data_IF_738178756271
#
_entry.id   IF_738178756271
#
_cell.length_a   1.000
_cell.length_b   1.000
_cell.length_c   1.000
_cell.angle_alpha   90.00
_cell.angle_beta   90.00
_cell.angle_gamma   90.00
#
_symmetry.space_group_name_H-M   'P 1'
#
loop_
_entity.id
_entity.type
_entity.pdbx_description
1 polymer ?
#
# COMPACT_ATOMS: atom_id res chain seq x y z
N UNK A 1 -22.64 -7.16 -43.70
CA UNK A 1 -22.08 -7.99 -44.66
C UNK A 1 -21.11 -6.88 -44.84
N UNK A 2 -19.71 -6.69 -44.64
CA UNK A 2 -18.42 -6.25 -45.07
C UNK A 2 -17.73 -6.17 -44.06
N UNK A 3 -16.53 -7.11 -44.34
CA UNK A 3 -15.18 -7.30 -43.42
C UNK A 3 -14.42 -6.45 -43.69
N UNK A 4 -13.69 -5.56 -42.71
CA UNK A 4 -12.80 -4.73 -42.97
C UNK A 4 -11.85 -5.93 -42.47
N UNK A 5 -10.66 -6.19 -43.19
CA UNK A 5 -9.50 -7.16 -42.33
C UNK A 5 -8.46 -5.88 -42.22
N UNK A 6 -8.04 -5.30 -41.05
CA UNK A 6 -6.85 -4.51 -41.12
C UNK A 6 -5.30 -5.38 -40.65
N UNK A 7 -4.13 -5.49 -41.66
CA UNK A 7 -3.35 -5.94 -41.63
C UNK A 7 -2.65 -5.33 -40.53
N UNK A 8 -1.71 -5.44 -39.56
CA UNK A 8 -0.84 -4.58 -38.80
C UNK A 8 0.34 -5.32 -39.00
N UNK A 9 1.50 -5.10 -39.64
CA UNK A 9 2.83 -5.46 -40.25
C UNK A 9 3.77 -5.23 -38.78
N UNK A 10 4.38 -6.16 -38.14
CA UNK A 10 5.60 -6.30 -37.56
C UNK A 10 6.63 -6.63 -38.35
N UNK A 11 7.13 -5.19 -38.22
CA UNK A 11 9.07 -5.15 -38.53
C UNK A 11 9.86 -5.84 -37.42
N UNK A 12 10.03 -6.92 -37.94
CA UNK A 12 10.93 -7.45 -37.24
C UNK A 12 12.61 -6.65 -37.21
N UNK A 13 13.05 -6.43 -35.66
CA UNK A 13 14.55 -6.19 -36.30
C UNK A 13 15.27 -7.27 -35.65
N UNK A 14 16.21 -7.79 -36.59
CA UNK A 14 17.12 -8.83 -36.52
C UNK A 14 18.31 -8.34 -35.66
N UNK A 15 18.23 -9.35 -34.42
CA UNK A 15 19.69 -8.90 -33.49
C UNK A 15 20.65 -9.85 -33.83
N UNK A 16 21.67 -9.77 -34.20
CA UNK A 16 22.84 -10.74 -34.65
C UNK A 16 23.29 -11.12 -33.24
N UNK A 17 23.30 -12.31 -33.13
CA UNK A 17 23.76 -13.57 -32.05
C UNK A 17 25.42 -13.30 -32.35
N UNK A 18 26.16 -12.81 -31.78
CA UNK A 18 27.39 -12.96 -31.71
C UNK A 18 28.18 -14.21 -30.54
N UNK A 19 28.79 -15.06 -30.83
CA UNK A 19 28.43 -16.34 -29.83
C UNK A 19 29.62 -16.04 -29.12
N UNK A 20 29.36 -15.34 -27.48
CA UNK A 20 30.28 -15.81 -26.53
C UNK A 20 31.39 -17.20 -26.13
N UNK A 21 32.25 -17.41 -25.95
CA UNK A 21 32.50 -18.48 -25.27
C UNK A 21 32.05 -18.84 -23.86
N UNK A 22 31.61 -20.00 -24.07
CA UNK A 22 30.62 -21.02 -22.68
C UNK A 22 31.68 -20.87 -21.08
N UNK A 23 31.76 -19.94 -20.58
CA UNK A 23 32.62 -19.77 -19.39
C UNK A 23 31.22 -20.87 -18.17
N UNK A 24 31.79 -21.66 -17.49
CA UNK A 24 31.08 -22.74 -16.40
C UNK A 24 30.93 -22.01 -15.73
N UNK A 25 30.22 -21.27 -15.17
CA UNK A 25 29.96 -20.82 -13.94
C UNK A 25 29.45 -21.81 -13.12
N UNK A 26 29.84 -22.10 -12.05
CA UNK A 26 28.86 -23.00 -11.00
C UNK A 26 27.52 -21.67 -10.60
N UNK A 27 26.27 -22.78 -10.83
CA UNK A 27 25.44 -21.70 -10.15
C UNK A 27 25.67 -21.64 -9.04
N UNK A 28 25.33 -20.25 -8.23
CA UNK A 28 24.98 -20.57 -6.85
C UNK A 28 23.63 -20.98 -6.80
N UNK A 29 23.82 -21.77 -5.57
CA UNK A 29 22.76 -22.32 -5.03
C UNK A 29 22.27 -20.88 -4.04
N UNK A 30 20.72 -21.06 -5.06
CA UNK A 30 19.64 -19.81 -4.22
C UNK A 30 19.81 -20.23 -2.66
N UNK A 31 20.18 -20.01 -1.92
CA UNK A 31 19.77 -19.97 -0.39
C UNK A 31 18.86 -19.34 0.20
N UNK A 32 17.64 -20.16 -0.53
CA UNK A 32 15.81 -19.72 -0.22
C UNK A 32 16.35 -19.40 1.75
N UNK A 33 16.77 -18.58 1.97
CA UNK A 33 16.80 -17.62 3.32
C UNK A 33 15.50 -18.69 4.12
N UNK A 34 15.60 -19.88 4.39
CA UNK A 34 14.71 -20.13 5.55
C UNK A 34 14.56 -19.17 6.60
N UNK A 35 14.06 -18.31 6.61
CA UNK A 35 13.75 -17.51 7.90
C UNK A 35 12.60 -18.43 8.86
N UNK A 36 13.56 -19.71 9.26
CA UNK A 36 12.71 -20.12 9.79
C UNK A 36 12.56 -19.05 11.04
N UNK A 37 10.93 -19.23 11.66
CA UNK A 37 10.65 -18.85 12.77
C UNK A 37 11.29 -19.20 14.11
N UNK A 38 12.40 -18.49 14.65
CA UNK A 38 13.07 -19.00 15.73
C UNK A 38 12.28 -17.53 16.46
N UNK A 39 10.76 -18.47 17.48
CA UNK A 39 10.18 -17.73 18.47
C UNK A 39 11.42 -16.89 19.70
N UNK A 40 11.51 -15.47 19.46
CA UNK A 40 12.16 -15.14 20.12
C UNK A 40 10.16 -14.48 20.84
N UNK A 41 10.92 -15.20 22.42
CA UNK A 41 9.44 -15.03 23.21
C UNK A 41 8.48 -13.73 22.83
N UNK A 42 8.35 -13.13 22.59
CA UNK A 42 6.97 -12.50 22.09
C UNK A 42 5.82 -13.56 21.71
N UNK A 43 5.15 -14.28 22.20
CA UNK A 43 4.18 -15.14 22.32
C UNK A 43 3.28 -14.38 21.54
N UNK A 44 2.77 -14.66 20.25
CA UNK A 44 1.74 -14.50 19.59
C UNK A 44 0.70 -14.64 20.23
N UNK A 45 0.01 -13.81 20.80
CA UNK A 45 -0.73 -13.88 21.77
C UNK A 45 -2.14 -14.01 20.63
N UNK A 46 -2.51 -15.44 21.09
CA UNK A 46 -3.91 -16.10 20.53
C UNK A 46 -4.88 -14.63 20.43
N UNK A 47 -5.75 -14.88 19.41
CA UNK A 47 -6.80 -13.99 19.32
C UNK A 47 -8.26 -14.37 20.45
N UNK A 48 -7.94 -15.80 20.29
CA UNK A 48 -8.75 -16.21 21.33
C UNK A 48 -10.01 -16.27 21.42
N UNK A 49 -11.47 -16.90 21.69
CA UNK A 49 -12.63 -17.15 21.37
C UNK A 49 -13.76 -15.75 21.57
N UNK A 50 -13.38 -14.82 22.08
CA UNK A 50 -14.27 -13.17 21.92
C UNK A 50 -14.60 -12.78 20.81
N UNK A 51 -15.24 -11.89 20.53
CA UNK A 51 -15.75 -10.84 19.44
C UNK A 51 -14.28 -10.23 18.63
N UNK A 52 -14.57 -10.59 17.34
CA UNK A 52 -13.75 -9.50 16.18
C UNK A 52 -15.01 -8.98 15.69
N UNK A 53 -14.37 -7.53 15.56
CA UNK A 53 -15.22 -6.45 15.08
C UNK A 53 -14.29 -6.28 13.16
N UNK A 54 -15.22 -6.75 12.52
CA UNK A 54 -14.81 -6.62 10.77
C UNK A 54 -15.20 -5.41 10.26
N UNK A 55 -14.00 -4.59 10.02
CA UNK A 55 -14.58 -3.35 8.99
C UNK A 55 -14.59 -3.16 7.48
N UNK A 56 -15.11 -2.63 7.18
CA UNK A 56 -14.50 -2.74 5.44
C UNK A 56 -13.52 -1.19 5.05
N UNK A 57 -12.94 -1.20 3.53
CA UNK A 57 -11.83 -0.25 3.25
C UNK A 57 -12.73 0.86 2.78
N UNK A 58 -12.41 1.87 1.90
CA UNK A 58 -13.64 2.67 1.48
C UNK A 58 -14.17 2.15 0.48
N UNK A 59 -15.58 2.69 0.27
CA UNK A 59 -16.67 2.22 -0.18
C UNK A 59 -17.19 0.91 0.26
N UNK A 60 -16.81 0.65 1.22
CA UNK A 60 -17.25 -0.75 1.68
C UNK A 60 -18.14 -0.42 3.41
N UNK A 61 -18.96 0.25 3.05
CA UNK A 61 -19.47 0.56 4.53
C UNK A 61 -19.83 -0.25 5.54
N UNK A 62 -20.35 -0.85 4.96
CA UNK A 62 -21.13 -2.60 5.82
C UNK A 62 -20.77 -3.69 4.64
N UNK A 63 -19.61 -4.40 5.21
CA UNK A 63 -19.10 -5.42 4.41
C UNK A 63 -19.72 -6.70 4.13
N UNK A 64 -20.15 -7.21 3.48
CA UNK A 64 -21.08 -8.88 3.75
C UNK A 64 -20.78 -9.92 4.27
N UNK A 65 -21.22 -10.90 4.77
CA UNK A 65 -20.66 -11.85 5.37
C UNK A 65 -19.49 -12.60 4.58
N UNK A 66 -19.96 -12.71 3.08
CA UNK A 66 -18.74 -13.11 2.35
C UNK A 66 -17.44 -12.55 2.72
N UNK A 67 -17.38 -11.33 3.17
CA UNK A 67 -15.83 -10.78 3.35
C UNK A 67 -15.82 -10.63 4.61
N UNK A 68 -16.43 -11.43 5.45
CA UNK A 68 -16.56 -11.34 6.74
C UNK A 68 -15.63 -12.72 7.25
N UNK A 69 -16.54 -13.86 6.25
CA UNK A 69 -15.94 -14.70 6.54
C UNK A 69 -14.70 -15.52 5.87
N UNK A 70 -14.09 -14.76 4.74
CA UNK A 70 -12.47 -14.57 4.23
C UNK A 70 -11.45 -13.66 5.00
N UNK A 71 -11.77 -12.78 5.33
CA UNK A 71 -11.18 -12.28 7.10
C UNK A 71 -11.05 -12.92 7.73
N UNK A 72 -11.75 -13.45 8.55
CA UNK A 72 -12.38 -14.91 9.64
C UNK A 72 -11.06 -15.57 9.23
N UNK A 73 -11.17 -16.45 8.02
CA UNK A 73 -10.65 -17.36 7.15
C UNK A 73 -9.23 -17.28 6.92
N UNK A 74 -9.04 -16.37 6.74
CA UNK A 74 -7.37 -15.69 5.84
C UNK A 74 -6.36 -15.35 6.84
N UNK A 75 -7.07 -14.52 8.26
CA UNK A 75 -6.41 -13.19 8.74
C UNK A 75 -6.72 -13.76 10.16
N UNK A 76 -7.61 -14.12 10.65
CA UNK A 76 -8.02 -14.52 12.12
C UNK A 76 -7.57 -16.05 12.75
N UNK A 77 -8.55 -16.96 11.68
CA UNK A 77 -8.26 -18.49 12.88
C UNK A 77 -7.07 -19.11 12.38
N UNK A 78 -5.66 -18.27 11.50
CA UNK A 78 -4.56 -19.25 11.47
C UNK A 78 -3.51 -18.28 12.73
N UNK A 79 -4.69 -17.46 13.51
CA UNK A 79 -4.12 -16.48 14.75
C UNK A 79 -4.61 -17.26 15.76
N UNK A 80 -5.22 -18.66 16.05
CA UNK A 80 -5.72 -19.19 16.91
C UNK A 80 -7.31 -18.18 17.04
N UNK A 81 -7.93 -18.00 16.31
CA UNK A 81 -9.57 -16.97 16.36
C UNK A 81 -10.36 -18.70 16.42
N UNK A 82 -11.28 -18.24 17.24
CA UNK A 82 -12.24 -19.15 17.54
C UNK A 82 -13.57 -18.69 18.22
N UNK A 83 -13.32 -17.40 17.90
CA UNK A 83 -14.51 -16.38 18.25
C UNK A 83 -15.69 -16.28 17.46
N UNK A 84 -16.77 -14.95 17.67
CA UNK A 84 -17.35 -14.62 16.71
C UNK A 84 -17.40 -13.22 15.52
N UNK A 85 -17.14 -13.35 14.63
CA UNK A 85 -17.05 -12.23 13.66
C UNK A 85 -18.86 -11.12 13.78
N UNK A 86 -18.18 -9.88 13.97
CA UNK A 86 -19.44 -8.94 14.22
C UNK A 86 -18.85 -8.03 12.83
N UNK A 87 -19.74 -7.75 11.63
CA UNK A 87 -19.88 -6.62 10.72
C UNK A 87 -19.93 -5.31 11.57
N UNK A 88 -18.91 -4.57 11.38
CA UNK A 88 -19.38 -3.22 12.04
C UNK A 88 -19.47 -2.29 10.85
N UNK A 89 -20.58 -1.48 10.73
CA UNK A 89 -20.57 -0.45 9.34
C UNK A 89 -20.41 1.08 10.23
N UNK A 90 -19.28 1.34 9.41
CA UNK A 90 -18.24 2.58 8.95
C UNK A 90 -18.85 3.53 8.22
N UNK A 91 -18.45 4.77 8.17
CA UNK A 91 -18.65 5.26 6.70
C UNK A 91 -17.77 4.86 5.73
N UNK A 92 -16.71 4.82 5.78
CA UNK A 92 -15.97 4.54 4.46
C UNK A 92 -16.14 5.44 3.40
N UNK A 93 -16.15 6.45 3.45
CA UNK A 93 -16.01 7.78 2.59
C UNK A 93 -14.60 8.10 2.33
N UNK A 94 -14.24 8.43 0.66
CA UNK A 94 -13.52 8.73 0.30
C UNK A 94 -13.83 9.91 -0.83
N UNK A 95 -13.66 11.41 -0.66
CA UNK A 95 -14.24 12.42 -1.13
C UNK A 95 -12.28 12.79 -1.98
N UNK A 96 -12.76 12.68 -3.04
CA UNK A 96 -12.99 12.99 -4.46
C UNK A 96 -13.83 11.38 -5.27
N UNK A 97 -12.84 10.71 -4.61
CA UNK A 97 -12.71 9.15 -5.63
C UNK A 97 -13.74 8.37 -5.54
N UNK A 98 -14.81 8.58 -4.32
CA UNK A 98 -16.00 7.83 -4.40
C UNK A 98 -17.23 8.62 -4.38
N UNK A 99 -17.00 9.93 -5.46
CA UNK A 99 -18.06 10.95 -6.12
C UNK A 99 -17.87 12.53 -5.36
N UNK A 100 -18.66 13.53 -6.08
CA UNK A 100 -18.70 14.21 -5.48
C UNK A 100 -19.61 15.03 -4.29
N UNK A 101 -19.85 14.08 -4.10
CA UNK A 101 -20.59 13.87 -2.63
C UNK A 101 -20.91 13.37 -2.00
N UNK A 102 -19.69 12.54 -1.91
CA UNK A 102 -19.54 11.64 -0.72
C UNK A 102 -18.63 12.64 0.53
N UNK A 103 -18.65 11.91 1.73
CA UNK A 103 -17.87 12.07 2.95
C UNK A 103 -16.64 12.80 2.45
N UNK A 104 -15.62 13.62 3.13
CA UNK A 104 -14.00 13.98 3.39
C UNK A 104 -13.34 12.78 4.19
N UNK A 105 -12.27 11.94 3.55
CA UNK A 105 -11.83 10.99 4.53
C UNK A 105 -11.29 11.56 6.26
N UNK A 106 -11.16 13.03 6.40
CA UNK A 106 -11.03 13.18 7.69
C UNK A 106 -12.57 13.10 8.48
N UNK A 107 -13.62 13.27 7.76
CA UNK A 107 -14.98 13.25 8.32
C UNK A 107 -15.11 11.80 8.55
N UNK A 108 -14.99 11.36 7.51
CA UNK A 108 -15.29 9.60 7.49
C UNK A 108 -14.53 9.06 8.51
N UNK A 109 -13.36 9.07 9.02
CA UNK A 109 -12.43 8.38 10.10
C UNK A 109 -12.62 8.58 11.08
N UNK A 110 -12.94 10.22 11.43
CA UNK A 110 -13.40 10.60 12.94
C UNK A 110 -14.75 10.00 13.29
N UNK A 111 -15.88 9.80 12.04
CA UNK A 111 -17.34 8.70 12.45
C UNK A 111 -16.66 7.51 12.44
N UNK A 112 -16.23 7.13 12.08
CA UNK A 112 -15.50 5.38 12.21
C UNK A 112 -14.81 4.84 13.40
N UNK A 113 -13.96 6.02 13.65
CA UNK A 113 -13.43 6.14 15.26
C UNK A 113 -14.23 5.57 16.00
N UNK A 114 -15.41 7.04 16.55
CA UNK A 114 -16.36 7.04 17.31
C UNK A 114 -17.40 5.66 17.42
N UNK A 115 -17.38 5.05 16.25
CA UNK A 115 -18.67 3.71 16.16
C UNK A 115 -17.61 2.33 16.88
N UNK A 116 -16.42 2.83 16.03
CA UNK A 116 -15.44 1.77 16.93
C UNK A 116 -15.13 1.63 17.99
N UNK A 117 -14.80 3.02 18.63
CA UNK A 117 -14.84 3.26 20.17
C UNK A 117 -16.09 3.08 21.09
N UNK A 118 -17.19 3.04 21.03
CA UNK A 118 -18.06 2.49 21.05
C UNK A 118 -18.37 0.97 21.48
N UNK A 119 -18.17 0.50 20.16
CA UNK A 119 -18.30 -1.12 19.89
C UNK A 119 -17.58 -1.43 20.91
N UNK A 120 -15.92 -1.34 20.91
CA UNK A 120 -15.19 -1.86 21.81
C UNK A 120 -15.54 -1.47 23.32
N UNK A 121 -15.82 -0.37 23.84
CA UNK A 121 -16.03 -0.55 25.52
C UNK A 121 -17.60 -0.71 25.42
N UNK A 122 -18.46 -0.89 24.62
CA UNK A 122 -19.44 -1.92 24.85
C UNK A 122 -18.76 -3.30 25.63
N UNK A 123 -18.20 -3.94 24.68
CA UNK A 123 -17.72 -5.59 25.05
C UNK A 123 -17.25 -5.34 25.64
N UNK A 124 -15.88 -4.76 26.25
CA UNK A 124 -15.23 -4.47 27.39
C UNK A 124 -16.42 -4.21 28.94
N UNK A 125 -17.26 -3.95 28.58
CA UNK A 125 -18.70 -3.82 29.70
C UNK A 125 -19.14 -5.19 29.88
N UNK A 126 -18.97 -5.69 29.06
CA UNK A 126 -19.95 -7.26 29.30
C UNK A 126 -19.33 -8.01 30.50
N UNK A 127 -17.85 -7.95 31.06
CA UNK A 127 -17.38 -8.05 31.61
C UNK A 127 -16.20 -9.57 31.35
N UNK A 128 -16.47 -9.86 29.45
CA UNK A 128 -15.95 -11.31 29.34
C UNK A 128 -14.59 -11.10 28.10
N UNK A 129 -14.30 -9.54 28.56
CA UNK A 129 -12.74 -9.48 27.70
C UNK A 129 -11.69 -9.77 28.25
N UNK A 130 -10.56 -10.36 28.10
CA UNK A 130 -9.32 -10.71 28.79
C UNK A 130 -8.20 -10.56 27.84
N UNK A 131 -6.79 -10.72 28.44
CA UNK A 131 -5.70 -11.01 27.73
C UNK A 131 -5.72 -12.59 26.70
N UNK A 132 -6.91 -13.20 27.22
CA UNK A 132 -6.91 -14.72 26.38
C UNK A 132 -7.99 -14.12 25.58
N UNK A 133 -8.80 -13.34 26.00
CA UNK A 133 -10.25 -13.09 24.67
C UNK A 133 -10.27 -11.86 24.81
N UNK A 134 -8.95 -11.21 23.88
CA UNK A 134 -9.02 -9.62 23.57
C UNK A 134 -10.48 -9.36 22.69
N UNK A 135 -11.02 -7.92 22.80
CA UNK A 135 -11.72 -7.49 21.17
C UNK A 135 -10.87 -7.63 20.26
N UNK A 136 -11.20 -8.51 19.33
CA UNK A 136 -10.51 -8.36 17.94
C UNK A 136 -10.78 -7.42 17.12
N UNK A 137 -9.96 -6.67 16.07
CA UNK A 137 -10.47 -5.12 15.29
C UNK A 137 -9.51 -5.59 13.99
N UNK A 138 -10.58 -6.12 12.99
CA UNK A 138 -9.97 -6.84 12.24
C UNK A 138 -10.54 -4.70 10.61
N UNK A 139 -9.23 -4.30 10.32
CA UNK A 139 -9.52 -3.03 9.46
C UNK A 139 -8.54 -3.36 8.37
N UNK A 140 -9.52 -2.67 7.09
CA UNK A 140 -8.94 -2.84 5.51
C UNK A 140 -9.09 -1.35 5.47
N UNK A 141 -7.55 -0.72 4.80
CA UNK A 141 -7.81 1.09 3.94
C UNK A 141 -7.86 1.66 4.41
N UNK A 142 -8.69 2.08 4.68
CA UNK A 142 -9.60 3.10 5.79
C UNK A 142 -9.81 2.85 7.05
N UNK A 143 -10.28 2.14 7.40
CA UNK A 143 -10.70 1.12 8.77
C UNK A 143 -9.13 0.83 9.43
N UNK A 144 -8.52 0.26 9.04
CA UNK A 144 -7.02 0.22 9.48
C UNK A 144 -6.67 1.55 10.19
N UNK A 145 -6.41 2.93 9.22
CA UNK A 145 -6.23 3.82 9.68
C UNK A 145 -7.06 4.31 10.36
N UNK A 146 -8.74 4.24 10.67
CA UNK A 146 -9.36 4.56 11.82
C UNK A 146 -9.15 3.69 13.09
N UNK A 147 -8.09 2.70 13.05
CA UNK A 147 -8.22 2.07 14.14
C UNK A 147 -6.82 2.27 14.74
N UNK A 148 -6.02 2.74 13.40
CA UNK A 148 -4.75 3.34 14.13
C UNK A 148 -4.92 4.58 14.93
N UNK A 149 -5.82 5.53 14.63
CA UNK A 149 -5.65 6.81 15.24
C UNK A 149 -6.89 6.75 16.57
N UNK A 150 -7.37 5.82 16.60
CA UNK A 150 -8.34 5.53 17.74
C UNK A 150 -7.52 4.75 19.20
N UNK A 151 -6.54 3.78 18.81
CA UNK A 151 -5.21 3.77 19.49
C UNK A 151 -4.87 4.36 20.69
N UNK A 152 -4.49 5.48 20.55
CA UNK A 152 -3.99 6.76 21.72
C UNK A 152 -5.31 7.03 21.89
N UNK A 153 -6.40 6.99 22.17
CA UNK A 153 -7.50 7.81 22.39
C UNK A 153 -7.67 6.58 23.43
N UNK A 154 -7.92 5.17 23.23
CA UNK A 154 -8.01 4.08 24.24
C UNK A 154 -7.31 4.00 25.48
N UNK A 155 -6.18 4.29 24.89
CA UNK A 155 -5.01 4.43 25.98
C UNK A 155 -5.51 5.60 26.48
N UNK A 156 -5.49 6.74 26.06
CA UNK A 156 -6.18 7.74 27.52
C UNK A 156 -7.35 7.56 28.02
N UNK A 157 -7.79 6.41 28.19
CA UNK A 157 -9.24 5.95 28.40
C UNK A 157 -8.79 5.40 29.17
N UNK A 158 -7.71 4.37 29.37
CA UNK A 158 -7.29 3.57 30.27
C UNK A 158 -7.89 2.34 30.13
N UNK A 159 -8.01 1.73 28.74
CA UNK A 159 -8.13 0.60 28.37
C UNK A 159 -7.08 -0.06 28.27
N UNK A 160 -7.11 -1.21 28.66
CA UNK A 160 -5.76 -2.28 29.08
C UNK A 160 -5.31 -2.71 27.63
N UNK A 161 -3.82 -2.16 27.68
CA UNK A 161 -3.26 -3.20 25.92
C UNK A 161 -3.36 -4.77 25.68
N UNK A 162 -4.08 -5.37 26.81
CA UNK A 162 -4.21 -6.83 26.52
C UNK A 162 -5.78 -6.84 26.05
N UNK A 163 -6.60 -6.05 26.50
CA UNK A 163 -7.88 -5.92 26.26
C UNK A 163 -8.29 -5.84 24.25
N UNK A 164 -7.53 -5.65 24.18
CA UNK A 164 -7.75 -5.32 22.44
C UNK A 164 -6.66 -5.57 21.66
N UNK A 165 -6.94 -6.57 20.62
CA UNK A 165 -5.94 -6.84 19.34
C UNK A 165 -6.40 -6.33 18.04
N UNK A 166 -5.91 -5.79 17.24
CA UNK A 166 -5.54 -5.48 16.15
C UNK A 166 -4.99 -6.25 14.76
N UNK A 167 -5.74 -6.25 13.82
CA UNK A 167 -5.11 -6.91 12.73
C UNK A 167 -6.13 -6.27 11.19
N UNK A 168 -5.10 -5.48 11.02
CA UNK A 168 -4.62 -4.45 9.65
C UNK A 168 -4.41 -4.86 8.88
N UNK A 169 -4.85 -4.79 7.71
CA UNK A 169 -4.41 -4.60 6.20
C UNK A 169 -4.57 -3.56 5.32
N UNK A 170 -3.29 -3.29 4.59
CA UNK A 170 -3.16 -2.42 3.95
C UNK A 170 -3.17 -0.97 4.58
N UNK A 171 -2.92 -0.75 5.94
CA UNK A 171 -2.86 -0.09 6.71
C UNK A 171 -1.99 1.48 6.29
N UNK A 172 -2.65 2.85 5.56
CA UNK A 172 -2.11 3.97 5.44
C UNK A 172 -1.17 4.38 6.48
N UNK A 173 -1.38 4.52 7.50
CA UNK A 173 -0.74 5.00 8.14
C UNK A 173 0.70 4.07 9.30
N UNK A 174 0.81 3.13 8.38
CA UNK A 174 2.30 1.87 8.70
C UNK A 174 3.41 3.18 8.70
N UNK A 175 3.97 2.62 9.54
CA UNK A 175 5.27 3.81 10.43
C UNK A 175 6.58 4.53 8.73
N UNK A 176 6.51 2.36 8.63
CA UNK A 176 7.61 2.65 7.07
C UNK A 176 6.98 1.95 6.02
N UNK A 177 5.88 3.05 5.27
CA UNK A 177 5.63 2.66 4.18
C UNK A 177 4.43 3.80 3.63
N UNK A 178 3.50 3.69 4.97
CA UNK A 178 2.26 4.30 4.58
C UNK A 178 1.88 5.62 4.61
N UNK A 179 1.03 6.08 3.48
CA UNK A 179 0.88 7.08 2.30
C UNK A 179 0.78 8.07 3.77
N UNK A 180 -0.01 7.77 4.21
CA UNK A 180 0.00 9.18 5.47
C UNK A 180 1.13 9.62 6.56
N UNK A 181 2.06 8.38 6.29
CA UNK A 181 2.88 9.22 7.60
C UNK A 181 4.02 9.47 6.41
N UNK A 182 4.35 8.94 5.17
CA UNK A 182 5.09 9.46 4.17
C UNK A 182 5.16 10.83 4.01
N UNK A 183 3.78 11.52 4.18
CA UNK A 183 3.60 13.24 4.05
C UNK A 183 3.31 13.97 4.89
N UNK A 184 3.51 13.22 6.17
CA UNK A 184 3.51 14.21 7.54
C UNK A 184 5.09 14.78 7.56
N UNK A 185 4.70 15.65 7.09
CA UNK A 185 5.96 16.75 6.61
C UNK A 185 5.67 18.30 7.13
N UNK A 186 6.30 19.02 7.60
CA UNK A 186 7.70 18.03 7.95
C UNK A 186 6.63 17.09 9.72
N UNK A 187 7.57 16.10 9.80
CA UNK A 187 7.39 15.07 10.49
C UNK A 187 6.94 15.31 12.32
N UNK A 188 5.91 15.14 12.16
CA UNK A 188 4.82 15.27 13.26
C UNK A 188 4.10 16.48 13.60
N UNK A 189 3.87 17.28 12.24
CA UNK A 189 3.01 18.40 12.26
C UNK A 189 1.69 17.79 11.82
N UNK A 190 1.51 16.66 11.11
CA UNK A 190 0.16 16.42 10.62
C UNK A 190 -0.62 17.49 9.67
N UNK A 191 0.18 17.67 8.80
CA UNK A 191 -0.51 18.91 7.80
C UNK A 191 -1.72 17.77 6.99
N UNK A 192 -2.66 19.16 6.82
CA UNK A 192 -3.83 19.10 6.05
C UNK A 192 -4.17 19.01 4.97
N UNK A 193 -5.10 18.85 3.97
CA UNK A 193 -5.11 19.17 2.76
C UNK A 193 -6.84 19.30 2.91
N UNK A 194 -7.27 21.04 3.24
CA UNK A 194 -8.51 21.13 3.60
C UNK A 194 -9.78 20.89 2.79
N UNK A 195 -9.16 21.55 1.60
CA UNK A 195 -10.28 21.22 0.47
C UNK A 195 -10.61 20.07 -0.07
N UNK A 196 -9.83 19.12 0.52
CA UNK A 196 -10.07 17.68 0.16
C UNK A 196 -10.48 16.82 1.88
N UNK A 197 -10.48 17.73 2.65
CA UNK A 197 -10.74 16.61 4.15
C UNK A 197 -9.78 15.62 3.74
N UNK A 198 -8.60 15.83 4.02
CA UNK A 198 -7.29 14.82 4.25
C UNK A 198 -5.99 15.21 5.16
N UNK A 199 -6.01 14.86 6.01
CA UNK A 199 -5.06 14.58 7.14
C UNK A 199 -4.03 13.82 6.82
N UNK A 200 -3.04 14.21 7.26
CA UNK A 200 -1.33 13.17 6.80
C UNK A 200 -1.38 12.99 8.25
N UNK A 201 -2.05 11.50 9.02
CA UNK A 201 -1.84 11.79 10.51
C UNK A 201 -0.99 11.19 11.05
N UNK A 202 0.44 10.81 10.45
CA UNK A 202 1.27 10.53 10.47
C UNK A 202 1.22 8.84 10.97
N UNK A 203 2.68 8.33 11.72
CA UNK A 203 2.28 6.65 11.63
C UNK A 203 1.49 6.20 12.90
N UNK A 204 0.98 4.90 12.84
CA UNK A 204 0.57 4.37 14.04
C UNK A 204 1.25 4.14 14.77
N UNK A 205 0.68 4.11 16.28
CA UNK A 205 1.34 3.58 17.63
C UNK A 205 1.47 2.33 17.71
N UNK A 206 2.75 1.95 17.25
CA UNK A 206 3.39 0.73 17.15
C UNK A 206 3.51 -0.26 18.60
N UNK A 207 3.34 0.50 19.97
CA UNK A 207 3.89 -0.18 21.18
C UNK A 207 2.74 0.40 22.38
N UNK A 208 0.83 0.94 21.54
CA UNK A 208 -0.11 1.02 22.31
C UNK A 208 -0.57 -0.63 22.90
N UNK A 209 -0.86 -1.14 21.59
CA UNK A 209 -1.65 -2.73 21.86
C UNK A 209 -1.28 -3.23 20.85
N UNK A 210 -1.26 -4.89 21.10
CA UNK A 210 -1.15 -5.70 20.05
C UNK A 210 -1.90 -6.01 19.01
N UNK A 211 -0.83 -5.41 17.50
CA UNK A 211 -1.34 -5.51 16.50
C UNK A 211 -0.59 -6.49 15.29
N UNK A 212 -0.89 -6.90 14.46
CA UNK A 212 -0.52 -7.36 13.11
C UNK A 212 -1.07 -6.48 11.69
N UNK A 213 -0.21 -6.18 11.49
CA UNK A 213 -0.11 -5.58 10.24
C UNK A 213 0.45 -6.18 8.92
N UNK A 214 -0.79 -6.44 7.82
CA UNK A 214 -0.35 -7.09 6.83
C UNK A 214 -0.15 -5.67 5.56
N UNK A 215 1.12 -5.69 4.91
CA UNK A 215 1.62 -5.08 3.62
C UNK A 215 1.58 -5.58 2.93
N UNK A 216 1.02 -5.79 0.98
CA UNK A 216 1.55 -5.85 0.06
C UNK A 216 2.61 -4.72 0.08
N UNK A 217 3.59 -5.63 -0.65
CA UNK A 217 4.65 -4.67 -1.37
C UNK A 217 4.51 -4.21 -2.51
N UNK A 218 5.16 -2.63 -2.68
CA UNK A 218 4.35 -2.09 -3.71
C UNK A 218 2.70 -1.72 -3.51
N UNK A 219 1.91 -1.82 -2.61
CA UNK A 219 0.49 -1.12 -2.62
C UNK A 219 1.30 0.61 -2.10
N UNK A 220 0.69 1.33 -3.18
CA UNK A 220 0.61 2.64 -2.88
C UNK A 220 -0.02 3.53 -2.36
N UNK A 221 -0.65 2.86 -1.20
CA UNK A 221 -1.23 3.52 0.09
C UNK A 221 -0.61 2.99 1.49
N UNK A 222 -0.17 1.95 1.35
CA UNK A 222 0.72 1.35 2.92
C UNK A 222 2.20 0.82 2.35
N UNK A 223 2.31 1.08 1.01
CA UNK A 223 3.48 0.86 1.17
C UNK A 223 4.43 1.82 -0.48
N UNK A 224 3.97 3.22 0.44
CA UNK A 224 4.46 4.06 -1.19
C UNK A 224 5.91 4.02 -0.91
N UNK A 225 6.77 5.10 -2.39
CA UNK A 225 8.09 5.46 -1.84
C UNK A 225 8.96 6.15 -1.16
N UNK A 226 9.82 6.26 -0.44
CA UNK A 226 10.28 7.03 0.07
C UNK A 226 11.06 8.42 -0.68
N UNK A 227 11.33 8.06 -2.08
CA UNK A 227 11.96 8.80 -2.64
C UNK A 227 11.34 8.69 -4.07
N UNK A 228 10.20 9.53 -4.06
CA UNK A 228 8.93 9.61 -5.27
C UNK A 228 9.29 10.95 -6.15
N UNK A 229 10.69 11.22 -6.00
CA UNK A 229 11.88 11.94 -7.48
C UNK A 229 11.93 10.61 -8.28
N UNK A 230 11.64 9.71 -8.34
CA UNK A 230 11.79 8.39 -8.56
C UNK A 230 10.38 8.16 -9.56
N UNK A 231 10.03 8.85 -10.74
CA UNK A 231 9.07 8.70 -11.21
C UNK A 231 8.35 7.16 -11.89
N UNK A 232 9.44 6.43 -11.55
CA UNK A 232 9.25 4.96 -11.96
C UNK A 232 8.46 4.26 -11.00
N UNK A 233 8.94 3.95 -9.62
CA UNK A 233 8.51 3.95 -8.50
C UNK A 233 6.81 4.66 -8.21
N UNK A 234 6.84 5.73 -8.30
CA UNK A 234 5.17 6.02 -8.48
C UNK A 234 4.80 5.53 -8.68
N UNK A 235 5.29 5.59 -10.38
CA UNK A 235 3.97 4.63 -11.12
C UNK A 235 3.57 3.27 -10.80
N UNK A 236 4.84 2.61 -10.47
CA UNK A 236 4.19 1.17 -9.38
C UNK A 236 3.64 1.34 -8.52
N UNK A 237 3.63 2.14 -7.54
CA UNK A 237 2.83 2.19 -6.46
C UNK A 237 1.45 2.60 -6.58
N UNK A 238 1.29 3.75 -7.58
CA UNK A 238 0.12 4.07 -8.63
C UNK A 238 -0.66 2.61 -8.78
N UNK A 239 0.12 1.78 -9.56
CA UNK A 239 -0.55 0.53 -9.66
C UNK A 239 -0.98 -0.56 -8.70
N UNK A 240 0.18 -0.67 -8.20
CA UNK A 240 0.02 -1.71 -6.70
C UNK A 240 -1.70 -1.06 -5.46
N UNK A 241 -1.83 0.43 -6.12
CA UNK A 241 -3.05 0.33 -5.26
C UNK A 241 -4.09 -0.01 -5.81
N UNK A 242 -4.07 -0.65 -7.37
CA UNK A 242 -4.89 -1.32 -8.28
C UNK A 242 -5.03 -2.70 -8.38
N UNK A 243 -3.85 -3.16 -7.95
CA UNK A 243 -3.51 -4.48 -8.02
C UNK A 243 -3.18 -5.09 -7.12
N UNK A 244 -2.48 -4.17 -6.23
CA UNK A 244 -2.50 -5.12 -4.77
C UNK A 244 -2.91 -4.45 -3.36
N UNK A 245 -3.39 -2.95 -3.49
CA UNK A 245 -4.42 -2.63 -2.32
C UNK A 245 -5.49 -3.62 -2.20
N UNK A 246 -6.38 -3.38 -3.80
CA UNK A 246 -7.64 -3.68 -3.77
C UNK A 246 -7.77 -5.38 -3.17
N UNK A 247 -6.52 -6.25 -3.35
CA UNK A 247 -6.67 -7.87 -3.36
C UNK A 247 -6.89 -8.50 -2.07
N UNK A 248 -5.94 -7.62 -0.84
CA UNK A 248 -6.11 -8.10 0.50
C UNK A 248 -7.34 -9.30 0.76
N UNK A 249 -8.71 -8.75 0.48
CA UNK A 249 -9.76 -9.79 0.90
C UNK A 249 -10.03 -11.34 -0.36
N UNK A 250 -8.96 -11.59 -0.97
CA UNK A 250 -8.88 -12.34 -2.32
C UNK A 250 -7.46 -12.93 -2.04
N UNK A 251 -6.60 -12.90 -1.04
CA UNK A 251 -5.45 -13.59 -1.31
C UNK A 251 -6.16 -15.04 -0.10
N UNK A 252 -5.53 -15.67 -0.50
CA UNK A 252 -5.34 -17.23 0.26
C UNK A 252 -4.75 -17.39 1.18
N UNK A 253 -5.24 -17.90 2.16
CA UNK A 253 -4.56 -18.70 3.75
C UNK A 253 -3.40 -18.84 3.49
N UNK A 254 -2.69 -19.54 2.17
CA UNK A 254 -1.28 -19.80 1.85
C UNK A 254 -0.41 -18.61 1.41
N UNK A 255 -0.73 -17.86 0.75
CA UNK A 255 0.25 -16.23 0.59
C UNK A 255 -0.06 -15.37 2.29
N UNK A 256 -1.14 -15.45 2.76
CA UNK A 256 -1.25 -14.98 4.13
C UNK A 256 -0.32 -15.24 5.25
N UNK A 257 -0.16 -16.96 5.26
CA UNK A 257 1.01 -17.65 6.14
C UNK A 257 2.68 -17.03 5.16
N UNK A 258 2.45 -17.07 3.88
CA UNK A 258 3.74 -17.23 3.90
C UNK A 258 4.72 -15.26 4.27
N UNK A 259 3.79 -14.52 4.21
CA UNK A 259 3.59 -13.38 4.26
C UNK A 259 5.20 -13.51 5.54
N UNK A 260 6.31 -12.29 5.35
CA UNK A 260 7.57 -12.26 5.78
C UNK A 260 7.15 -11.48 7.12
N UNK A 261 7.38 -11.53 8.00
CA UNK A 261 7.63 -11.10 9.33
C UNK A 261 8.69 -9.58 9.08
N UNK A 262 8.21 -8.36 9.55
CA UNK A 262 9.90 -7.44 9.21
C UNK A 262 10.34 -7.18 10.75
N UNK A 263 11.60 -6.71 10.43
CA UNK A 263 12.43 -6.58 11.64
C UNK A 263 11.75 -5.10 12.53
N UNK A 264 11.56 -5.10 13.80
CA UNK A 264 11.49 -4.06 14.35
C UNK A 264 12.38 -3.05 15.47
N UNK A 265 12.48 -2.00 15.82
CA UNK A 265 13.66 -1.65 16.31
C UNK A 265 13.92 -1.77 17.89
N UNK A 266 12.60 -2.30 18.26
CA UNK A 266 12.41 -2.20 20.09
C UNK A 266 11.92 -3.81 20.87
N UNK A 267 12.23 -4.13 21.76
CA UNK A 267 11.18 -5.63 22.03
C UNK A 267 10.43 -4.83 22.79
N UNK A 268 9.51 -4.15 22.86
CA UNK A 268 8.54 -2.92 23.31
C UNK A 268 7.38 -2.48 22.61
N UNK A 269 7.80 -2.73 21.00
CA UNK A 269 6.76 -3.13 20.28
C UNK A 269 5.85 -3.85 20.34
N UNK A 270 4.56 -3.60 20.28
CA UNK A 270 3.57 -4.51 20.44
C UNK A 270 2.85 -4.53 18.68
N UNK A 271 3.42 -4.25 17.76
CA UNK A 271 3.08 -4.48 16.48
C UNK A 271 3.89 -5.16 15.68
N UNK A 272 3.28 -6.64 15.34
CA UNK A 272 4.50 -7.26 13.98
C UNK A 272 3.67 -6.58 12.92
N UNK A 273 4.80 -6.74 11.89
CA UNK A 273 4.80 -6.16 10.81
C UNK A 273 4.66 -7.26 9.83
N UNK A 274 4.33 -7.41 8.71
CA UNK A 274 4.53 -8.65 7.63
C UNK A 274 4.08 -7.85 6.22
N UNK A 275 5.02 -8.20 5.81
CA UNK A 275 5.45 -8.06 4.30
C UNK A 275 4.73 -9.23 3.43
N UNK A 276 3.61 -9.29 2.24
CA UNK A 276 3.20 -10.11 1.25
C UNK A 276 3.59 -9.63 -0.24
N UNK A 277 4.78 -10.84 -0.33
CA UNK A 277 5.74 -10.04 -1.31
C UNK A 277 5.28 -10.30 -2.76
N UNK A 278 5.37 -9.43 -3.35
CA UNK A 278 4.85 -9.44 -5.04
C UNK A 278 5.89 -10.00 -5.97
N UNK A 279 5.45 -10.64 -6.58
CA UNK A 279 6.59 -11.01 -7.75
C UNK A 279 6.56 -10.76 -8.86
N UNK A 280 5.79 -9.98 -9.22
CA UNK A 280 5.95 -9.19 -10.50
C UNK A 280 5.37 -7.93 -10.16
N UNK A 281 6.46 -7.23 -10.20
CA UNK A 281 5.88 -5.52 -10.19
C UNK A 281 4.55 -4.91 -11.10
N UNK A 282 3.63 -4.31 -10.45
CA UNK A 282 2.44 -3.88 -10.54
C UNK A 282 2.15 -3.16 -12.18
N UNK A 283 3.84 -2.62 -12.71
CA UNK A 283 4.18 -1.86 -13.33
C UNK A 283 3.63 -2.87 -14.75
N UNK A 284 4.06 -4.49 -14.63
CA UNK A 284 4.59 -4.84 -15.52
C UNK A 284 3.27 -6.21 -15.65
N UNK A 285 1.91 -6.05 -14.44
CA UNK A 285 1.01 -6.84 -14.26
C UNK A 285 -0.27 -6.81 -16.09
N UNK A 286 -0.28 -5.43 -16.62
CA UNK A 286 -1.08 -5.33 -17.81
C UNK A 286 -0.52 -6.01 -19.01
N UNK A 287 1.04 -6.71 -18.93
CA UNK A 287 1.91 -6.63 -20.20
C UNK A 287 1.09 -8.72 -19.76
N UNK A 288 0.95 -9.69 -18.36
CA UNK A 288 0.74 -10.78 -18.36
C UNK A 288 -0.40 -10.96 -19.31
N UNK A 289 -1.71 -9.91 -19.73
CA UNK A 289 -2.74 -10.06 -20.12
C UNK A 289 -2.49 -10.28 -21.56
N UNK A 290 -1.12 -10.08 -22.13
CA UNK A 290 -1.00 -10.40 -23.61
C UNK A 290 -0.75 -11.77 -23.86
N UNK A 291 -1.56 -12.96 -24.52
CA UNK A 291 -1.04 -14.27 -24.18
C UNK A 291 -0.14 -14.52 -25.27
N UNK A 292 0.85 -15.70 -24.58
CA UNK A 292 2.10 -16.67 -24.76
C UNK A 292 3.25 -15.16 -24.75
N UNK A 293 3.10 -14.18 -24.69
CA UNK A 293 4.42 -13.42 -24.83
C UNK A 293 4.41 -12.36 -23.48
N UNK A 294 3.12 -12.05 -22.97
CA UNK A 294 3.49 -11.24 -21.34
C UNK A 294 4.05 -11.95 -20.76
N UNK A 295 4.22 -12.77 -20.30
CA UNK A 295 4.54 -13.48 -19.14
C UNK A 295 6.26 -13.76 -19.54
N UNK A 296 6.59 -14.08 -20.39
CA UNK A 296 8.53 -13.82 -20.95
C UNK A 296 8.43 -12.46 -20.75
N UNK A 297 7.46 -11.87 -21.27
CA UNK A 297 8.19 -10.01 -21.25
C UNK A 297 8.82 -9.45 -20.25
N UNK A 298 7.36 -9.83 -18.99
CA UNK A 298 7.29 -9.24 -17.92
C UNK A 298 8.70 -9.96 -16.79
N UNK A 299 8.47 -11.27 -17.13
CA UNK A 299 10.10 -12.06 -16.78
C UNK A 299 11.36 -11.64 -16.95
N UNK A 300 11.15 -11.10 -18.35
CA UNK A 300 12.37 -10.59 -18.51
C UNK A 300 12.64 -9.08 -17.93
N UNK A 301 12.17 -8.58 -18.42
CA UNK A 301 11.88 -6.64 -17.93
C UNK A 301 11.94 -6.40 -16.15
N UNK A 302 11.06 -7.82 -15.35
CA UNK A 302 10.69 -7.35 -14.29
C UNK A 302 12.45 -7.55 -13.03
N UNK A 303 13.37 -8.07 -13.45
CA UNK A 303 14.64 -7.86 -12.41
C UNK A 303 15.12 -6.72 -12.60
N UNK A 304 15.51 -6.03 -13.64
CA UNK A 304 15.84 -4.85 -14.11
C UNK A 304 15.29 -3.57 -13.81
N UNK A 305 14.03 -4.06 -14.23
CA UNK A 305 13.17 -2.91 -13.29
C UNK A 305 12.49 -2.83 -12.25
N UNK A 306 12.73 -4.00 -11.12
CA UNK A 306 12.78 -4.00 -9.61
C UNK A 306 13.75 -3.22 -8.85
N UNK A 307 15.10 -3.23 -9.78
CA UNK A 307 16.12 -2.47 -8.91
C UNK A 307 15.75 -0.83 -9.10
N UNK A 308 15.16 -0.50 -10.45
CA UNK A 308 15.12 0.56 -10.69
C UNK A 308 13.79 1.29 -10.02
N UNK A 309 13.17 0.52 -10.03
CA UNK A 309 11.37 0.48 -8.82
C UNK A 309 12.07 1.08 -7.30
N UNK A 310 12.78 0.00 -6.61
CA UNK A 310 13.75 0.17 -5.63
C UNK A 310 14.21 0.84 -5.41
N UNK A 311 15.15 1.54 -5.64
CA UNK A 311 15.33 2.90 -5.60
C UNK A 311 14.73 4.32 -4.74
N UNK A 312 13.50 3.89 -5.57
CA UNK A 312 11.85 4.91 -4.81
C UNK A 312 12.22 4.91 -3.28
N UNK A 313 12.39 2.93 -3.51
CA UNK A 313 12.37 2.55 -1.14
C UNK A 313 13.40 2.67 -0.95
N UNK A 314 14.68 3.08 -1.46
CA UNK A 314 15.82 3.17 -1.04
C UNK A 314 16.67 1.77 -0.60
N UNK A 315 16.37 0.98 -1.52
CA UNK A 315 16.31 -0.33 -1.63
C UNK A 315 17.07 -1.01 -2.43
N UNK A 316 18.13 -1.02 -3.13
CA UNK A 316 19.12 -2.22 -3.68
C UNK A 316 19.18 -3.32 -3.68
N UNK A 317 18.85 -4.64 -3.50
CA UNK A 317 19.41 -5.23 -3.01
C UNK A 317 20.51 -6.25 -4.27
N UNK A 318 21.39 -7.07 -3.84
CA UNK A 318 21.98 -7.46 -4.90
C UNK A 318 21.50 -8.97 -5.96
N UNK A 319 20.05 -9.34 -4.80
CA UNK A 319 19.31 -10.37 -5.51
C UNK A 319 18.00 -9.78 -6.27
N UNK A 320 17.70 -8.14 -6.42
CA UNK A 320 16.94 -7.46 -6.89
C UNK A 320 15.04 -7.95 -6.50
N UNK A 321 15.05 -8.74 -5.30
CA UNK A 321 14.10 -9.02 -4.79
C UNK A 321 13.75 -8.05 -3.59
N UNK A 322 14.29 -7.47 -3.45
CA UNK A 322 14.48 -6.00 -2.03
C UNK A 322 13.61 -4.96 -2.29
N UNK A 323 12.28 -5.14 -1.80
CA UNK A 323 11.11 -4.23 -2.07
C UNK A 323 10.98 -3.22 -1.04
N UNK A 324 11.26 -4.07 -0.04
CA UNK A 324 10.75 -3.10 1.22
C UNK A 324 11.95 -2.04 1.64
N UNK A 325 11.53 -0.87 1.83
CA UNK A 325 12.12 -0.08 2.65
C UNK A 325 13.00 -0.24 3.51
N UNK A 326 14.09 -0.07 3.19
CA UNK A 326 15.22 0.04 4.73
C UNK A 326 14.66 0.18 5.76
N UNK A 327 15.26 -0.38 6.76
CA UNK A 327 15.44 0.04 8.43
C UNK A 327 13.94 -1.10 9.19
N UNK A 328 13.76 -0.72 10.42
CA UNK A 328 12.86 -1.11 10.79
C UNK A 328 11.60 -1.01 10.76
N UNK A 329 10.72 -1.45 10.85
CA UNK A 329 9.50 -1.52 10.01
C UNK A 329 7.84 -0.89 11.11
N UNK A 330 8.60 -0.55 12.59
CA UNK A 330 7.75 0.56 13.71
C UNK A 330 9.13 1.41 13.56
N UNK A 331 9.63 2.12 12.25
CA UNK A 331 10.38 3.61 12.50
C UNK A 331 9.89 3.99 11.71
N UNK A 332 9.31 5.32 11.46
CA UNK A 332 8.66 6.46 10.97
C UNK A 332 9.51 7.06 9.34
N UNK A 333 9.65 6.55 8.49
CA UNK A 333 10.51 7.00 7.38
C UNK A 333 9.36 8.31 6.60
N UNK A 334 9.76 9.42 6.64
CA UNK A 334 9.19 10.60 5.82
C UNK A 334 9.76 10.44 4.54
N UNK A 335 9.09 11.30 3.58
CA UNK A 335 9.28 11.50 2.13
C UNK A 335 11.27 11.81 2.19
N UNK A 336 11.82 11.02 1.48
CA UNK A 336 13.06 12.02 1.15
C UNK A 336 13.18 12.34 -0.19
N UNK A 337 14.51 13.24 -0.58
CA UNK A 337 14.97 13.75 -2.24
C UNK A 337 15.23 13.17 -2.40
N UNK A 338 16.32 11.88 -2.12
CA UNK A 338 17.43 11.07 -2.60
C UNK A 338 17.58 9.90 -1.81
N UNK A 339 17.88 8.51 -2.39
CA UNK A 339 18.57 7.54 -1.32
C UNK A 339 19.98 8.04 -0.96
N UNK A 340 20.57 7.13 -0.26
CA UNK A 340 21.85 7.26 0.54
C UNK A 340 22.85 6.85 -1.10
N UNK A 341 23.98 7.29 -1.14
CA UNK A 341 24.95 7.11 -2.02
C UNK A 341 25.84 5.82 -2.29
N UNK A 342 25.35 4.82 -0.70
CA UNK A 342 26.15 3.89 -0.79
C UNK A 342 24.98 2.67 -1.81
N UNK A 343 23.79 3.13 -1.71
CA UNK A 343 22.19 2.55 -2.48
C UNK A 343 22.81 2.76 -3.75
N UNK A 344 22.91 3.82 -4.06
CA UNK A 344 23.06 4.11 -5.66
C UNK A 344 24.40 3.61 -6.65
N UNK A 345 25.86 2.94 -5.36
CA UNK A 345 26.81 2.27 -5.26
C UNK A 345 26.62 1.06 -6.33
N UNK A 346 25.47 0.42 -5.88
CA UNK A 346 24.98 -0.70 -5.94
C UNK A 346 24.27 -1.15 -7.21
N UNK A 347 24.05 0.05 -7.73
CA UNK A 347 22.91 -0.23 -8.74
C UNK A 347 23.43 -0.88 -9.86
N UNK A 348 24.88 -0.49 -10.55
CA UNK A 348 25.40 -1.18 -11.50
C UNK A 348 25.71 -2.65 -11.28
N UNK A 349 25.74 -3.08 -10.49
CA UNK A 349 25.80 -4.64 -10.08
C UNK A 349 24.30 -5.18 -10.10
N UNK A 350 23.61 -4.53 -9.04
CA UNK A 350 22.01 -4.87 -9.26
C UNK A 350 21.67 -5.59 -10.50
N UNK A 351 21.50 -3.98 -11.76
CA UNK A 351 21.27 -4.42 -12.80
C UNK A 351 21.88 -5.59 -13.91
N UNK A 352 23.18 -5.68 -13.67
CA UNK A 352 23.70 -6.55 -13.97
C UNK A 352 23.79 -7.89 -13.77
N UNK A 353 22.76 -7.74 -12.57
CA UNK A 353 22.70 -9.26 -11.81
C UNK A 353 20.89 -9.38 -12.80
N UNK A 354 20.23 -8.29 -12.59
CA UNK A 354 18.82 -8.28 -13.09
C UNK A 354 18.48 -8.78 -14.46
N UNK A 355 19.83 -8.09 -15.29
CA UNK A 355 19.67 -8.56 -16.81
C UNK A 355 19.56 -10.20 -16.79
N UNK A 356 20.79 -10.92 -16.36
CA UNK A 356 21.24 -12.19 -16.13
C UNK A 356 19.87 -13.11 -16.35
N UNK A 357 19.24 -12.32 -14.93
CA UNK A 357 17.82 -13.34 -14.32
C UNK A 357 16.67 -13.32 -15.46
N UNK A 358 16.84 -11.90 -15.78
CA UNK A 358 15.47 -12.12 -16.53
C UNK A 358 15.82 -12.79 -17.86
N UNK A 359 16.76 -12.57 -18.25
CA UNK A 359 16.88 -13.37 -19.73
C UNK A 359 16.80 -14.88 -19.41
N UNK A 360 17.33 -15.32 -18.21
CA UNK A 360 17.07 -17.17 -17.68
C UNK A 360 15.66 -16.92 -17.51
N UNK A 361 14.78 -16.10 -17.20
CA UNK A 361 13.29 -16.63 -16.36
C UNK A 361 12.92 -16.46 -17.81
N UNK A 362 12.60 -15.46 -18.98
CA UNK A 362 11.96 -15.51 -20.24
C UNK A 362 12.03 -16.23 -21.05
N UNK A 363 13.62 -17.01 -21.07
CA UNK A 363 13.97 -18.25 -21.47
C UNK A 363 13.33 -19.26 -20.90
N UNK A 364 13.45 -19.66 -19.86
CA UNK A 364 12.58 -20.52 -18.76
C UNK A 364 11.17 -20.30 -19.35
N UNK A 365 10.32 -19.67 -19.27
CA UNK A 365 8.63 -19.43 -20.17
C UNK A 365 8.64 -19.90 -21.45
N UNK A 366 9.44 -19.15 -22.28
CA UNK A 366 9.28 -19.43 -24.02
C UNK A 366 9.76 -21.48 -23.93
N UNK A 367 10.29 -21.71 -22.72
CA UNK A 367 10.70 -23.59 -22.95
C UNK A 367 9.03 -23.71 -22.39
N UNK A 368 9.09 -23.24 -21.65
CA UNK A 368 7.16 -24.44 -20.67
C UNK A 368 6.75 -24.09 -21.59
N UNK A 369 6.03 -26.11 -21.68
CA UNK A 369 4.87 -26.34 -23.10
C UNK A 369 3.28 -25.86 -22.11
N UNK A 370 3.63 -25.42 -20.70
CA UNK A 370 2.65 -25.47 -20.21
C UNK A 370 1.96 -23.56 -20.20
N UNK A 371 2.85 -22.86 -20.39
CA UNK A 371 3.31 -21.36 -21.34
C UNK A 371 1.94 -20.89 -22.52
N UNK A 372 2.16 -21.80 -23.05
CA UNK A 372 0.85 -21.73 -24.28
C UNK A 372 -0.61 -22.29 -23.99
N UNK A 373 -0.34 -22.75 -23.02
CA UNK A 373 -2.22 -22.50 -22.61
C UNK A 373 -2.26 -21.54 -21.67
N UNK A 374 -3.15 -20.03 -22.27
CA UNK A 374 -3.42 -18.86 -21.61
C UNK A 374 -4.23 -19.11 -20.97
N UNK A 375 -3.87 -18.74 -19.36
CA UNK A 375 -4.45 -18.81 -18.15
C UNK A 375 -4.66 -17.03 -17.79
N UNK A 376 -5.59 -16.49 -17.34
CA UNK A 376 -5.64 -15.65 -16.51
C UNK A 376 -4.52 -15.15 -15.20
N UNK A 377 -4.00 -14.12 -15.44
CA UNK A 377 -2.50 -14.06 -14.20
C UNK A 377 -3.55 -14.12 -12.63
N UNK A 378 -2.89 -14.48 -12.14
CA UNK A 378 -3.37 -14.71 -10.27
C UNK A 378 -3.84 -13.44 -9.94
N UNK A 379 -2.98 -12.27 -10.27
CA UNK A 379 -3.80 -10.83 -9.73
C UNK A 379 -5.19 -10.40 -10.47
N UNK A 380 -4.96 -10.81 -11.65
CA UNK A 380 -6.54 -10.58 -12.45
C UNK A 380 -7.88 -11.23 -11.73
N UNK A 381 -7.31 -12.59 -11.71
CA UNK A 381 -8.11 -13.41 -10.59
C UNK A 381 -8.79 -13.26 -9.35
N UNK A 382 -8.07 -12.30 -8.86
CA UNK A 382 -8.07 -11.91 -7.11
C UNK A 382 -8.83 -10.30 -7.13
N UNK A 383 -8.44 -9.83 -8.49
CA UNK A 383 -8.81 -8.37 -8.77
C UNK A 383 -10.36 -8.63 -8.90
N UNK A 384 -10.61 -9.58 -10.09
CA UNK A 384 -12.07 -10.04 -10.28
C UNK A 384 -13.19 -10.20 -9.29
N UNK A 385 -12.41 -11.67 -8.36
CA UNK A 385 -12.78 -11.73 -7.39
C UNK A 385 -13.65 -11.08 -6.05
N UNK A 386 -12.36 -9.78 -6.07
CA UNK A 386 -13.06 -8.82 -4.98
C UNK A 386 -14.19 -8.14 -5.73
N UNK A 387 -14.15 -7.16 -6.82
CA UNK A 387 -14.70 -6.74 -7.22
C UNK A 387 -16.37 -7.17 -8.55
N UNK A 388 -16.47 -8.28 -8.05
CA UNK A 388 -17.54 -9.35 -8.52
C UNK A 388 -18.62 -9.63 -6.74
N UNK A 389 -17.42 -10.26 -6.13
CA UNK A 389 -17.83 -11.27 -4.98
C UNK A 389 -18.09 -10.41 -3.10
N UNK A 390 -16.95 -9.43 -3.30
CA UNK A 390 -16.69 -9.10 -2.58
C UNK A 390 -17.03 -7.39 -2.13
N UNK A 391 -17.57 -6.47 -3.49
CA UNK A 391 -17.63 -5.48 -3.58
C UNK A 391 -18.48 -5.30 -4.89
N UNK A 392 -19.73 -6.06 -4.29
CA UNK A 392 -20.75 -5.77 -5.47
C UNK A 392 -21.96 -4.56 -5.64
N UNK A 393 -21.41 -4.04 -6.51
CA UNK A 393 -22.22 -2.94 -7.10
C UNK A 393 -21.74 -1.61 -6.51
N UNK A 394 -20.14 -1.58 -6.62
CA UNK A 394 -19.44 -0.31 -6.86
C UNK A 394 -19.06 0.28 -8.20
N UNK A 395 -19.96 1.66 -8.92
CA UNK A 395 -19.88 2.02 -9.86
C UNK A 395 -19.00 3.05 -9.85
N UNK A 396 -17.56 2.94 -10.29
CA UNK A 396 -16.80 3.92 -10.55
C UNK A 396 -17.61 4.88 -12.12
N UNK A 397 -18.19 5.88 -11.41
CA UNK A 397 -18.74 6.67 -12.23
C UNK A 397 -17.87 7.95 -12.91
N UNK A 398 -17.30 8.00 -14.12
CA UNK A 398 -16.59 9.15 -14.93
C UNK A 398 -17.43 10.11 -15.09
N UNK A 399 -17.18 11.68 -14.32
CA UNK A 399 -17.93 12.56 -15.28
C UNK A 399 -17.09 13.13 -15.75
N UNK A 400 -17.63 13.82 -17.05
CA UNK A 400 -16.87 14.89 -18.02
C UNK A 400 -17.62 16.40 -17.40
N UNK A 401 -16.34 17.33 -17.32
CA UNK A 401 -16.85 18.75 -16.76
C UNK A 401 -16.26 19.67 -17.96
N UNK A 402 -16.54 20.74 -18.00
CA UNK A 402 -16.12 21.85 -18.82
C UNK A 402 -16.04 23.24 -17.93
N UNK A 403 -14.49 23.48 -18.31
CA UNK A 403 -13.76 25.03 -17.07
C UNK A 403 -14.13 26.05 -17.55
N UNK A 404 -14.29 26.73 -16.45
CA UNK A 404 -14.32 28.24 -16.74
C UNK A 404 -13.17 28.74 -15.81
N UNK A 405 -13.09 30.47 -15.70
CA UNK A 405 -11.78 31.06 -15.32
C UNK A 405 -11.34 31.27 -14.06
N UNK A 406 -10.43 30.85 -13.70
CA UNK A 406 -9.54 30.61 -12.10
C UNK A 406 -9.47 31.66 -11.06
N UNK A 407 -8.70 32.84 -11.20
CA UNK A 407 -8.84 33.86 -10.36
C UNK A 407 -9.78 34.28 -9.41
N UNK A 408 -10.35 34.61 -9.73
CA UNK A 408 -11.53 35.47 -8.57
C UNK A 408 -12.33 34.10 -7.54
N UNK A 409 -12.19 33.21 -8.17
CA UNK A 409 -13.27 32.00 -7.61
C UNK A 409 -13.15 31.71 -6.11
N UNK A 410 -11.34 31.52 -5.75
CA UNK A 410 -10.48 30.49 -4.72
C UNK A 410 -10.68 31.57 -3.60
N UNK A 411 -11.21 33.20 -3.57
CA UNK A 411 -11.12 33.92 -2.30
C UNK A 411 -12.57 33.81 -1.89
N UNK A 412 -13.51 33.55 -2.75
CA UNK A 412 -15.22 33.58 -2.24
C UNK A 412 -15.38 31.86 -1.79
N UNK A 413 -14.97 31.04 -1.71
CA UNK A 413 -15.27 29.34 -1.36
C UNK A 413 -14.80 29.05 -0.06
N UNK A 414 -15.43 28.09 0.44
CA UNK A 414 -15.47 27.31 1.84
C UNK A 414 -14.21 26.28 1.37
N UNK A 415 -13.19 26.33 2.41
CA UNK A 415 -12.46 25.52 2.48
C UNK A 415 -12.28 24.00 1.66
N UNK A 416 -13.68 23.63 1.21
CA UNK A 416 -14.11 22.45 0.96
C UNK A 416 -15.24 22.56 0.51
N UNK A 417 -15.73 22.48 -1.06
CA UNK A 417 -16.53 22.87 -2.14
C UNK A 417 -17.55 22.06 -2.79
N UNK A 418 -16.75 20.79 -2.15
CA UNK A 418 -17.83 19.18 -2.48
C UNK A 418 -17.56 19.60 -4.05
N UNK A 419 -17.03 19.97 -5.12
CA UNK A 419 -16.94 19.91 -6.60
C UNK A 419 -15.23 19.43 -7.10
N UNK A 420 -14.97 18.13 -7.09
CA UNK A 420 -13.33 17.96 -7.11
C UNK A 420 -12.65 18.68 -8.07
N UNK A 421 -12.75 19.10 -9.17
CA UNK A 421 -11.75 19.70 -9.67
C UNK A 421 -11.51 21.24 -8.88
N UNK A 422 -11.87 21.73 -8.46
CA UNK A 422 -12.08 22.99 -7.59
C UNK A 422 -11.15 22.55 -6.11
N UNK A 423 -12.05 21.56 -5.53
CA UNK A 423 -11.21 21.41 -4.48
C UNK A 423 -9.56 20.67 -4.69
N UNK A 424 -9.05 19.90 -5.75
CA UNK A 424 -8.11 19.27 -6.05
C UNK A 424 -7.51 20.60 -6.79
N UNK A 425 -7.61 21.55 -7.65
CA UNK A 425 -7.02 22.64 -7.83
C UNK A 425 -6.45 23.56 -6.92
N UNK A 426 -7.34 23.71 -5.53
CA UNK A 426 -7.28 24.69 -4.26
C UNK A 426 -5.78 24.17 -3.83
N UNK A 427 -6.35 22.36 -3.56
CA UNK A 427 -5.01 21.73 -3.08
C UNK A 427 -3.46 21.73 -3.93
N UNK A 428 -3.51 21.93 -5.07
CA UNK A 428 -2.42 21.93 -5.60
C UNK A 428 -1.51 23.76 -5.90
N UNK A 429 -2.65 24.30 -5.64
CA UNK A 429 -2.03 25.60 -6.06
C UNK A 429 -2.10 26.51 -4.72
N UNK A 430 -2.40 26.32 -3.87
CA UNK A 430 -2.54 27.00 -2.48
C UNK A 430 -1.84 26.17 -1.29
N UNK A 431 -2.87 25.17 -0.54
CA UNK A 431 -2.25 23.99 0.51
C UNK A 431 -1.10 23.42 -0.15
N UNK A 432 -1.00 22.90 -0.92
CA UNK A 432 0.57 22.32 -1.06
C UNK A 432 1.67 22.94 -1.13
N UNK A 433 1.92 24.54 -1.77
CA UNK A 433 2.77 25.82 -1.44
C UNK A 433 3.06 26.31 -0.65
N UNK A 434 1.81 25.88 0.21
CA UNK A 434 2.27 26.62 1.92
C UNK A 434 2.79 25.37 2.67
N UNK A 435 2.49 24.26 2.18
CA UNK A 435 3.30 22.74 2.98
C UNK A 435 4.74 23.24 2.57
N UNK A 436 4.67 23.28 1.33
CA UNK A 436 6.48 23.13 0.94
C UNK A 436 7.08 24.69 1.17
N UNK A 437 6.94 25.12 1.66
CA UNK A 437 7.03 26.46 2.21
C UNK A 437 7.72 26.03 3.99
N UNK A 438 6.51 25.20 4.14
CA UNK A 438 6.53 24.94 5.80
C UNK A 438 8.12 23.51 5.97
N UNK A 439 8.34 22.92 5.19
CA UNK A 439 9.12 21.60 4.72
C UNK A 439 10.39 22.57 4.57
N UNK A 440 10.51 23.05 3.88
CA UNK A 440 11.74 24.50 3.03
C UNK A 440 12.33 25.18 3.88
N UNK A 441 11.63 25.63 5.19
CA UNK A 441 12.13 26.38 5.98
C UNK A 441 12.71 25.78 7.30
N UNK A 442 12.43 24.48 7.48
CA UNK A 442 12.34 23.53 8.95
C UNK A 442 13.55 23.31 8.43
N UNK A 443 13.65 22.13 7.19
CA UNK A 443 15.23 21.77 6.56
C UNK A 443 15.82 22.42 6.58
N UNK A 444 16.25 24.13 6.19
CA UNK A 444 16.74 25.14 6.08
C UNK A 444 17.29 25.47 7.34
N UNK A 445 16.34 25.49 8.18
CA UNK A 445 17.19 25.86 10.16
C UNK A 445 17.93 24.62 10.02
N UNK A 446 17.38 23.72 9.81
CA UNK A 446 18.12 22.28 10.19
C UNK A 446 19.58 22.66 9.76
N UNK A 447 19.79 23.04 8.69
CA UNK A 447 20.76 23.33 8.27
C UNK A 447 20.76 22.40 7.03
N UNK A 448 20.00 21.34 6.27
CA UNK A 448 20.09 20.76 4.91
C UNK A 448 19.30 21.56 3.98
N UNK A 449 20.58 21.83 3.63
CA UNK A 449 19.96 22.95 1.66
C UNK A 449 19.16 21.74 0.91
N UNK A 450 19.81 20.41 1.07
CA UNK A 450 19.35 19.25 -0.21
C UNK A 450 17.73 19.06 -0.38
N UNK A 451 17.49 18.54 1.35
CA UNK A 451 16.65 18.31 1.74
C UNK A 451 15.49 19.36 2.02
N UNK A 452 15.61 20.53 1.97
CA UNK A 452 15.09 21.99 1.86
C UNK A 452 14.55 22.30 0.62
N UNK A 453 15.11 21.97 -0.05
CA UNK A 453 14.63 21.90 -1.97
C UNK A 453 14.25 20.99 -2.11
N UNK A 454 14.84 19.84 -1.88
CA UNK A 454 14.43 18.44 -2.66
C UNK A 454 12.91 17.72 -1.92
N UNK A 455 13.12 17.77 -1.07
CA UNK A 455 12.18 16.76 -0.02
C UNK A 455 10.39 18.08 -1.01
N UNK A 456 10.17 18.94 -1.10
CA UNK A 456 8.83 19.62 -1.08
C UNK A 456 8.44 19.39 -2.56
N UNK A 457 9.86 19.24 -3.53
CA UNK A 457 10.00 18.70 -4.68
C UNK A 457 9.22 16.88 -4.72
N UNK A 458 10.09 16.25 -4.16
CA UNK A 458 9.89 15.00 -4.14
C UNK A 458 7.96 14.81 -3.75
N UNK A 459 7.74 15.62 -2.94
CA UNK A 459 6.15 15.70 -2.01
C UNK A 459 5.42 15.74 -3.31
N UNK A 460 5.55 16.84 -4.11
CA UNK A 460 4.95 17.67 -5.29
C UNK A 460 4.90 16.09 -6.49
N UNK A 461 5.64 15.41 -6.79
CA UNK A 461 5.74 14.70 -7.78
C UNK A 461 4.97 13.19 -7.43
N UNK A 462 5.09 12.94 -5.72
CA UNK A 462 4.08 11.61 -5.45
C UNK A 462 3.41 11.90 -5.29
N UNK A 463 2.54 13.03 -4.92
CA UNK A 463 0.98 13.31 -5.12
C UNK A 463 0.20 14.05 -6.13
N UNK A 464 0.72 14.52 -7.25
CA UNK A 464 0.08 14.63 -7.97
C UNK A 464 -0.08 13.60 -8.94
N UNK A 465 0.02 12.74 -9.33
CA UNK A 465 -0.85 11.83 -10.10
C UNK A 465 -2.22 11.30 -9.53
N UNK A 466 -1.97 11.01 -7.97
CA UNK A 466 -2.83 10.62 -7.27
C UNK A 466 -4.44 12.33 -7.34
N UNK A 467 -4.05 13.33 -7.08
CA UNK A 467 -4.54 14.51 -7.59
C UNK A 467 -4.93 14.44 -8.63
N UNK A 468 -4.74 13.92 -9.58
CA UNK A 468 -4.97 14.55 -11.65
C UNK A 468 -6.38 13.09 -11.23
N UNK A 469 -5.64 11.68 -11.11
CA UNK A 469 -7.19 11.08 -10.56
C UNK A 469 -7.92 11.37 -9.94
N UNK A 470 -8.19 12.04 -8.90
CA UNK A 470 -9.42 12.65 -8.10
C UNK A 470 -9.60 14.07 -8.85
N UNK A 471 -9.44 14.78 -9.69
CA UNK A 471 -9.88 15.43 -10.05
C UNK A 471 -10.40 15.13 -11.31
N UNK A 472 -10.41 14.14 -11.88
CA UNK A 472 -11.11 13.37 -13.19
C UNK A 472 -12.31 12.62 -12.63
N UNK A 473 -12.60 12.22 -11.66
CA UNK A 473 -13.42 11.69 -10.76
C UNK A 473 -14.74 12.66 -10.71
#
# INVERSE_FOLDING_TARGET
>A
MRHLHRTFGVALVGASLIAAPALVSSSPEVQVREVRLTSGDTADSPLGDGIAFIMGGSGLETPGQTYADVIDEEYLAPRDFTGTTQVLTTPEALYPFLGPFTETFDKSAAQGEQILDTAILNQIATGNVDAANPVVVSGWSQSSVISSLLMPELASQGVPSDDVHFVLVGDESAPNGGMLERFDLPAGTQPSIPSLGLTFSGPEASDLYPTDVYTHEYDGFADFPQYPVNVLSDLNALLGIVFEHVTYPALTAEQVQDAIQLPTSSADTLTNYYELPVTTLPLLDPLQLIPFIGNPLADLLNPDLSVLVNLGYGDVDDNYLGGWSQGDADVPTPLGFLPDSSVLEQVPQALANGLQQGISDAIKDLTDPNNYVYTLPSWADQLGTTLEDILPGTQLSVFSIVPTTFQDLFDTFPPHTGFPPFDVAEALLITLPELDYNVFTTDLAAGDLVDAIGVPIAADIGILPLALIGAAL
#
